data_IF_583891483667
#
_entry.id   IF_583891483667
#
_cell.length_a   1.000
_cell.length_b   1.000
_cell.length_c   1.000
_cell.angle_alpha   90.00
_cell.angle_beta   90.00
_cell.angle_gamma   90.00
#
_symmetry.space_group_name_H-M   'P 1'
#
loop_
_entity.id
_entity.type
_entity.pdbx_description
1 polymer ?
#
# COMPACT_ATOMS: atom_id res chain seq x y z
N UNK A 1 5.31 3.37 16.83
CA UNK A 1 4.54 4.33 16.86
C UNK A 1 3.15 3.76 15.93
N UNK A 2 1.66 4.22 16.10
CA UNK A 2 0.98 3.18 15.74
C UNK A 2 -0.13 4.35 15.07
N UNK A 3 -0.41 3.71 13.75
CA UNK A 3 -1.21 4.48 12.39
C UNK A 3 -2.73 4.12 13.59
N UNK A 4 -3.04 5.39 13.76
CA UNK A 4 -4.81 4.99 14.61
C UNK A 4 -5.43 6.00 13.54
N UNK A 5 -6.54 4.72 13.40
CA UNK A 5 -7.63 5.79 12.91
C UNK A 5 -8.33 6.87 13.50
N UNK A 6 -8.96 8.11 12.99
CA UNK A 6 -9.26 9.22 13.59
C UNK A 6 -10.08 9.05 15.07
N UNK A 7 -11.35 7.94 14.67
CA UNK A 7 -11.72 6.87 15.82
C UNK A 7 -11.31 6.16 16.77
N UNK A 8 -10.17 5.82 16.83
CA UNK A 8 -9.51 4.87 17.94
C UNK A 8 -8.55 6.29 19.10
N UNK A 9 -9.63 7.02 19.19
CA UNK A 9 -8.38 7.91 20.08
C UNK A 9 -9.24 8.16 21.58
N UNK A 10 -10.01 6.91 21.71
CA UNK A 10 -10.58 7.09 23.09
C UNK A 10 -9.94 6.24 24.62
N UNK A 11 -9.69 5.13 23.83
CA UNK A 11 -9.03 3.85 25.05
C UNK A 11 -7.40 3.75 25.46
N UNK A 12 -6.75 4.55 25.21
CA UNK A 12 -5.29 4.82 24.92
C UNK A 12 -4.70 4.43 26.98
N UNK A 13 -5.86 4.52 27.80
CA UNK A 13 -5.94 4.08 29.13
C UNK A 13 -5.98 2.40 29.40
N UNK A 14 -4.41 1.35 29.58
CA UNK A 14 -4.66 0.36 30.09
C UNK A 14 -4.17 -0.15 28.73
N UNK A 15 -4.12 0.16 27.76
CA UNK A 15 -3.50 -0.61 27.14
C UNK A 15 -1.81 -1.61 26.89
N UNK A 16 -1.80 -2.72 26.94
CA UNK A 16 -0.76 -3.24 27.36
C UNK A 16 0.31 -3.17 26.17
N UNK A 17 0.73 -2.15 26.09
CA UNK A 17 1.86 -1.63 24.71
C UNK A 17 3.00 -3.01 25.12
N UNK A 18 3.11 -3.30 25.93
CA UNK A 18 4.42 -4.14 25.38
C UNK A 18 3.87 -5.91 25.11
N UNK A 19 2.69 -5.97 25.19
CA UNK A 19 2.20 -7.43 24.25
C UNK A 19 2.52 -7.91 23.16
N UNK A 20 2.61 -9.07 23.04
CA UNK A 20 3.27 -9.71 21.49
C UNK A 20 2.05 -9.43 20.83
N UNK A 21 1.00 -9.59 20.94
CA UNK A 21 -0.32 -9.22 20.28
C UNK A 21 -0.51 -7.69 19.73
N UNK A 22 -0.29 -6.62 20.69
CA UNK A 22 -0.35 -5.36 20.34
C UNK A 22 1.23 -4.72 19.13
N UNK A 23 2.22 -5.63 19.88
CA UNK A 23 3.50 -5.54 18.42
C UNK A 23 2.93 -5.84 17.17
N UNK A 24 2.41 -6.91 17.03
CA UNK A 24 2.07 -7.53 16.12
C UNK A 24 0.64 -6.76 14.85
N UNK A 25 0.34 -5.87 15.96
CA UNK A 25 -0.92 -5.17 15.06
C UNK A 25 -0.39 -4.15 14.76
N UNK A 26 0.33 -3.22 15.47
CA UNK A 26 1.51 -2.03 15.26
C UNK A 26 2.01 -2.47 14.15
N UNK A 27 2.58 -3.94 13.80
CA UNK A 27 3.68 -4.13 12.20
C UNK A 27 2.39 -4.48 11.35
N UNK A 28 1.24 -4.94 11.78
CA UNK A 28 0.72 -5.48 10.19
C UNK A 28 0.13 -3.82 9.80
N UNK A 29 -0.40 -3.25 10.65
CA UNK A 29 -0.49 -1.49 10.66
C UNK A 29 0.46 -0.88 9.42
N UNK A 30 1.61 -1.22 10.27
CA UNK A 30 2.90 -0.59 9.38
C UNK A 30 3.41 -1.19 8.07
N UNK A 31 2.92 -2.30 8.24
CA UNK A 31 3.17 -3.24 6.49
C UNK A 31 2.39 -2.39 5.65
N UNK A 32 0.70 -2.41 5.94
CA UNK A 32 -0.44 -1.47 5.03
C UNK A 32 0.02 -0.48 4.61
N UNK A 33 0.73 0.50 5.42
CA UNK A 33 1.48 1.87 4.92
C UNK A 33 2.66 1.74 4.06
N UNK A 34 3.51 0.67 4.52
CA UNK A 34 4.65 0.35 3.35
C UNK A 34 4.06 0.34 2.20
N UNK A 35 2.79 -0.64 1.98
CA UNK A 35 2.45 -1.08 1.07
C UNK A 35 1.84 0.41 0.05
N UNK A 36 1.09 1.26 0.68
CA UNK A 36 0.65 2.29 0.55
C UNK A 36 1.78 3.07 -0.36
N UNK A 37 3.04 3.32 0.33
CA UNK A 37 4.06 4.01 -0.43
C UNK A 37 5.12 3.12 -1.77
N UNK A 38 5.20 2.08 -1.65
CA UNK A 38 5.09 1.44 -2.93
C UNK A 38 4.36 1.31 -3.94
N UNK A 39 3.01 1.69 -3.78
CA UNK A 39 2.09 1.82 -4.29
C UNK A 39 2.47 3.11 -5.35
N UNK A 40 2.24 3.73 -4.32
CA UNK A 40 2.37 5.52 -4.79
C UNK A 40 3.78 5.44 -5.30
N UNK A 41 4.82 4.87 -5.27
CA UNK A 41 6.17 5.10 -5.74
C UNK A 41 6.21 4.21 -7.06
N UNK A 42 5.18 3.39 -7.53
CA UNK A 42 5.20 3.11 -8.64
C UNK A 42 5.50 1.09 -8.63
N UNK A 43 6.47 0.54 -7.46
CA UNK A 43 7.05 -0.27 -7.01
C UNK A 43 5.99 -1.43 -7.12
N UNK A 44 5.17 -1.53 -7.76
CA UNK A 44 3.75 -2.37 -7.49
C UNK A 44 4.10 -4.29 -6.89
N UNK A 45 5.09 -4.48 -7.44
CA UNK A 45 5.50 -6.28 -7.07
C UNK A 45 5.73 -6.17 -5.28
N UNK A 46 6.47 -5.08 -4.77
CA UNK A 46 6.69 -4.95 -3.57
C UNK A 46 5.70 -4.64 -2.58
N UNK A 47 4.46 -3.81 -3.68
CA UNK A 47 3.31 -3.05 -2.69
C UNK A 47 2.63 -4.68 -2.76
N UNK A 48 2.51 -5.27 -3.54
CA UNK A 48 1.88 -6.67 -3.46
C UNK A 48 2.11 -7.59 -2.14
N UNK A 49 3.36 -7.58 -2.34
CA UNK A 49 4.10 -8.51 -0.88
C UNK A 49 3.94 -8.08 0.48
N UNK A 50 3.60 -6.37 0.29
CA UNK A 50 3.37 -5.78 1.67
C UNK A 50 2.61 -5.74 1.73
N UNK A 51 1.09 -5.45 1.02
CA UNK A 51 -0.38 -5.94 1.84
C UNK A 51 -0.70 -7.56 1.91
N UNK A 52 0.18 -8.32 1.42
CA UNK A 52 -0.27 -9.80 1.65
C UNK A 52 0.68 -10.17 2.90
N UNK A 53 1.34 -9.66 3.31
CA UNK A 53 2.32 -9.70 4.84
C UNK A 53 1.14 -8.63 5.86
N UNK A 54 0.73 -7.27 5.65
CA UNK A 54 0.10 -7.17 6.07
C UNK A 54 -1.71 -7.42 6.80
N UNK A 55 -2.08 -8.37 5.48
CA UNK A 55 -3.76 -8.88 5.86
C UNK A 55 -2.80 -10.39 6.86
N UNK A 56 -1.86 -10.94 6.58
CA UNK A 56 -1.79 -12.17 7.17
C UNK A 56 -1.73 -11.59 8.78
N UNK A 57 -0.72 -10.39 9.29
CA UNK A 57 -0.71 -10.08 10.53
C UNK A 57 -2.21 -9.22 10.89
N UNK A 58 -2.66 -8.69 10.58
CA UNK A 58 -3.78 -8.04 11.05
C UNK A 58 -4.78 -9.43 11.15
N UNK A 59 -5.22 -9.85 10.21
CA UNK A 59 -6.06 -11.19 10.23
C UNK A 59 -5.68 -11.89 11.36
N UNK A 60 -4.52 -11.89 11.57
CA UNK A 60 -4.19 -12.98 13.31
C UNK A 60 -4.74 -12.16 14.67
N UNK A 61 -4.69 -11.01 14.55
CA UNK A 61 -4.61 -9.85 15.46
C UNK A 61 -6.34 -9.54 15.72
N UNK A 62 -6.88 -9.69 14.65
CA UNK A 62 -8.40 -9.57 14.77
C UNK A 62 -8.38 -7.90 14.66
N UNK A 63 -7.29 -6.87 13.77
CA UNK A 63 -7.68 -6.04 12.86
C UNK A 63 -8.41 -5.49 12.00
N UNK A 64 -9.79 -5.94 11.66
CA UNK A 64 -10.80 -5.82 10.81
C UNK A 64 -10.63 -4.61 10.05
N UNK A 65 -10.63 -3.47 10.73
CA UNK A 65 -10.93 -2.57 10.44
C UNK A 65 -9.40 -2.00 9.28
N UNK A 66 -8.10 -2.71 9.74
CA UNK A 66 -6.65 -2.21 9.08
C UNK A 66 -6.90 -3.27 7.98
N UNK A 67 -7.37 -4.40 8.43
CA UNK A 67 -6.91 -5.61 7.74
C UNK A 67 -8.12 -5.34 5.90
N UNK A 68 -9.17 -4.31 6.32
CA UNK A 68 -10.25 -3.98 5.51
C UNK A 68 -9.33 -3.39 4.20
N UNK A 69 -8.76 -2.23 4.90
CA UNK A 69 -7.88 -1.27 4.31
C UNK A 69 -6.90 -1.91 3.76
N UNK A 70 -5.85 -2.78 4.05
CA UNK A 70 -5.16 -3.72 3.24
C UNK A 70 -5.71 -4.37 2.02
N UNK A 71 -6.78 -5.03 2.23
CA UNK A 71 -7.41 -5.54 1.13
C UNK A 71 -7.89 -4.84 -0.05
N UNK A 72 -8.32 -3.61 0.38
CA UNK A 72 -8.82 -2.39 -0.45
C UNK A 72 -6.93 -1.95 -0.99
N UNK A 73 -6.06 -1.88 -0.55
CA UNK A 73 -4.80 -1.54 -1.59
C UNK A 73 -4.61 -2.57 -1.92
N UNK A 74 -4.48 -4.23 -1.76
CA UNK A 74 -4.53 -5.43 -2.37
C UNK A 74 -5.00 -5.35 -4.19
N UNK A 75 -6.38 -4.86 -3.52
CA UNK A 75 -7.19 -5.04 -4.83
C UNK A 75 -6.78 -4.15 -5.94
N UNK A 76 -6.26 -2.22 -5.57
CA UNK A 76 -6.06 -1.89 -6.26
C UNK A 76 -4.87 -2.01 -7.25
N UNK A 77 -3.79 -2.67 -5.95
CA UNK A 77 -2.47 -3.02 -6.75
C UNK A 77 -2.62 -4.21 -8.00
N UNK A 78 -3.14 -5.01 -7.53
CA UNK A 78 -3.28 -6.10 -8.45
C UNK A 78 -4.23 -5.58 -9.80
N UNK A 79 -5.49 -4.58 -9.27
CA UNK A 79 -5.74 -3.91 -10.77
C UNK A 79 -4.72 -3.10 -11.66
N UNK A 80 -3.72 -2.68 -11.00
CA UNK A 80 -2.93 -1.78 -12.03
C UNK A 80 -1.88 -2.99 -12.58
N UNK A 81 -1.69 -3.75 -11.71
CA UNK A 81 -0.47 -5.15 -11.87
C UNK A 81 -0.95 -5.73 -13.40
N UNK A 82 -2.59 -6.44 -13.59
CA UNK A 82 -2.84 -6.83 -14.11
C UNK A 82 -3.59 -6.18 -15.72
N UNK A 83 -3.72 -4.67 -15.30
CA UNK A 83 -4.06 -3.92 -16.17
C UNK A 83 -2.98 -2.30 -16.25
N UNK A 84 -2.22 -2.95 -17.04
CA UNK A 84 -0.89 -1.55 -17.30
C UNK A 84 -0.89 -0.56 -17.92
N UNK A 85 -2.24 -1.16 -18.94
CA UNK A 85 -2.72 -0.60 -19.99
C UNK A 85 -4.14 0.04 -19.85
N UNK A 86 -4.61 0.19 -18.40
CA UNK A 86 -5.71 0.39 -17.89
C UNK A 86 -7.49 -0.48 -18.34
N UNK A 87 -8.32 -0.12 -18.02
CA UNK A 87 -9.34 -0.91 -18.34
C UNK A 87 -10.30 -0.84 -19.37
N UNK A 88 -9.91 0.34 -19.83
CA UNK A 88 -10.30 1.29 -21.37
C UNK A 88 -10.01 0.26 -22.33
N UNK A 89 -10.72 -0.94 -22.59
CA UNK A 89 -10.48 -1.78 -24.18
C UNK A 89 -9.95 -0.86 -24.96
N UNK A 90 -9.29 -1.14 -26.00
CA UNK A 90 -8.75 -0.66 -27.49
C UNK A 90 -9.21 0.57 -27.85
N UNK A 91 -9.78 1.21 -26.84
CA UNK A 91 -10.17 2.99 -27.36
C UNK A 91 -9.43 3.68 -26.81
N UNK A 92 -8.26 4.33 -28.16
CA UNK A 92 -7.46 5.37 -28.39
C UNK A 92 -6.27 5.13 -27.38
N UNK A 93 -5.06 4.92 -27.68
CA UNK A 93 -3.99 5.01 -27.79
C UNK A 93 -3.97 6.88 -27.04
N UNK A 94 -4.20 7.28 -26.20
CA UNK A 94 -3.67 8.68 -25.49
C UNK A 94 -2.63 8.08 -24.35
N UNK A 95 -1.68 7.78 -25.61
CA UNK A 95 -0.19 8.01 -25.66
C UNK A 95 0.40 9.19 -24.34
N UNK A 96 0.50 8.91 -22.78
CA UNK A 96 1.61 9.56 -21.93
C UNK A 96 2.56 9.38 -22.31
N UNK A 97 3.50 10.19 -23.36
CA UNK A 97 4.71 10.65 -23.59
C UNK A 97 5.11 11.30 -22.65
N UNK A 98 5.13 10.94 -21.36
CA UNK A 98 6.23 11.74 -20.67
C UNK A 98 7.44 11.07 -20.20
N UNK A 99 8.32 11.07 -21.96
CA UNK A 99 9.69 10.76 -21.59
C UNK A 99 10.40 11.61 -22.52
N UNK A 100 10.79 13.00 -21.52
CA UNK A 100 11.88 13.63 -22.08
C UNK A 100 12.88 13.42 -22.32
N UNK A 101 13.84 13.19 -23.52
CA UNK A 101 14.85 12.82 -24.11
C UNK A 101 16.29 13.42 -23.28
N UNK A 102 17.18 12.67 -22.99
CA UNK A 102 18.64 13.21 -22.76
C UNK A 102 18.69 13.70 -24.10
N UNK A 103 18.98 15.51 -23.94
CA UNK A 103 19.81 15.92 -24.84
C UNK A 103 20.97 15.96 -24.82
N UNK A 104 21.87 15.25 -25.45
CA UNK A 104 23.41 15.64 -25.21
C UNK A 104 23.74 16.15 -26.68
N UNK A 105 23.94 17.20 -26.79
CA UNK A 105 24.60 18.26 -27.40
C UNK A 105 26.02 18.63 -27.43
N UNK A 106 26.31 17.69 -28.10
CA UNK A 106 27.87 17.61 -28.35
C UNK A 106 27.66 18.89 -30.03
N UNK A 107 28.96 19.68 -29.87
CA UNK A 107 29.79 20.02 -31.06
C UNK A 107 29.40 21.13 -31.98
N UNK A 108 29.91 22.59 -31.66
CA UNK A 108 30.59 22.79 -32.57
C UNK A 108 31.34 24.07 -32.08
#
# INVERSE_FOLDING_TARGET
PLLCVPFEKKDFVGLDTDSRHYKKRCQGRMRKHVGDLCLQAGMLQDSLVHYHMAVELLRSVNDFLWLGAALEGLCSASVIYHYPGGTGGKIGSRRAQGGSLSAEAGNR
#
